data_IF_839796179816
#
_entry.id   IF_839796179816
#
_cell.length_a   1.000
_cell.length_b   1.000
_cell.length_c   1.000
_cell.angle_alpha   90.00
_cell.angle_beta   90.00
_cell.angle_gamma   90.00
#
_symmetry.space_group_name_H-M   'P 1'
#
loop_
_entity.id
_entity.type
_entity.pdbx_description
1 polymer ?
#
# COMPACT_ATOMS: atom_id res chain seq x y z
N UNK A 1 -21.25 -3.49 -10.21
CA UNK A 1 -20.45 -3.18 -8.97
C UNK A 1 -19.20 -4.41 -8.84
N UNK A 2 -18.30 -3.30 -8.80
CA UNK A 2 -16.69 -4.38 -7.86
C UNK A 2 -17.12 -4.75 -6.39
N UNK A 3 -16.46 -6.21 -7.13
CA UNK A 3 -16.24 -6.69 -5.15
C UNK A 3 -15.05 -6.76 -4.96
N UNK A 4 -14.60 -6.47 -3.84
CA UNK A 4 -13.64 -7.19 -3.08
C UNK A 4 -13.96 -8.14 -1.80
N UNK A 5 -13.80 -9.34 -1.55
CA UNK A 5 -13.88 -9.60 0.29
C UNK A 5 -13.87 -9.30 0.80
N UNK A 6 -14.81 -9.04 1.72
CA UNK A 6 -14.86 -8.92 3.53
C UNK A 6 -15.84 -7.07 3.41
N UNK A 7 -16.07 -6.55 4.72
CA UNK A 7 -16.81 -5.76 5.00
C UNK A 7 -16.02 -4.39 4.65
N UNK A 8 -16.42 -3.30 4.23
CA UNK A 8 -15.77 -2.19 3.83
C UNK A 8 -15.08 -1.79 5.25
N UNK A 9 -14.01 -0.70 5.27
CA UNK A 9 -13.41 0.03 6.23
C UNK A 9 -14.25 0.77 6.80
N UNK A 10 -14.36 1.21 8.24
CA UNK A 10 -15.79 2.16 8.36
C UNK A 10 -15.38 3.56 8.45
N UNK A 11 -16.34 4.39 7.87
CA UNK A 11 -16.33 6.33 8.29
C UNK A 11 -15.90 6.46 9.56
N UNK A 12 -14.76 7.33 9.99
CA UNK A 12 -14.81 8.15 11.31
C UNK A 12 -15.62 8.47 11.47
N UNK A 13 -15.90 9.17 12.77
CA UNK A 13 -16.82 10.28 13.47
C UNK A 13 -16.74 11.21 12.65
N UNK A 14 -17.88 12.44 12.82
CA UNK A 14 -17.78 13.51 12.05
C UNK A 14 -16.50 14.63 13.08
N UNK A 15 -15.84 15.07 12.48
CA UNK A 15 -14.98 15.88 12.51
C UNK A 15 -15.14 17.77 12.01
N UNK A 16 -14.86 18.72 12.32
CA UNK A 16 -14.99 20.44 11.83
C UNK A 16 -13.83 21.27 10.94
N UNK A 17 -12.74 20.15 10.46
CA UNK A 17 -12.26 20.28 9.93
C UNK A 17 -12.73 20.37 8.15
N UNK A 18 -12.35 21.62 7.43
CA UNK A 18 -13.03 21.46 6.13
C UNK A 18 -12.21 20.79 5.15
N UNK A 19 -11.13 20.82 5.18
CA UNK A 19 -9.96 20.23 4.72
C UNK A 19 -9.91 19.14 4.46
N UNK A 20 -10.66 18.15 5.14
CA UNK A 20 -10.79 16.59 5.15
C UNK A 20 -12.20 16.11 4.23
N UNK A 21 -11.95 15.57 3.51
CA UNK A 21 -12.74 15.24 2.18
C UNK A 21 -13.77 14.08 2.84
N UNK A 22 -13.13 13.10 3.75
CA UNK A 22 -12.99 11.57 4.12
C UNK A 22 -12.34 11.10 5.21
N UNK A 23 -12.67 10.84 6.40
CA UNK A 23 -11.20 10.06 7.44
C UNK A 23 -12.08 8.62 7.24
N UNK A 24 -10.95 7.88 7.13
CA UNK A 24 -11.34 6.35 7.42
C UNK A 24 -11.00 5.56 8.56
N UNK A 25 -11.48 4.93 9.08
CA UNK A 25 -10.80 4.07 9.98
C UNK A 25 -10.69 2.68 9.80
N UNK A 26 -9.74 2.21 9.84
CA UNK A 26 -9.60 0.93 9.24
C UNK A 26 -9.91 -0.25 9.59
N UNK A 27 -10.59 -1.05 9.18
CA UNK A 27 -10.98 -2.65 9.41
C UNK A 27 -9.63 -4.01 9.51
N UNK A 28 -9.85 -4.51 11.02
CA UNK A 28 -9.16 -5.81 10.51
C UNK A 28 -9.42 -6.56 9.74
N UNK A 29 -8.22 -7.32 8.62
CA UNK A 29 -8.75 -8.09 7.82
C UNK A 29 -7.60 -9.33 8.72
N UNK A 30 -7.57 -10.55 7.86
CA UNK A 30 -6.94 -12.16 7.95
C UNK A 30 -6.32 -12.34 6.29
N UNK A 31 -5.39 -11.97 6.47
CA UNK A 31 -4.84 -12.44 5.19
C UNK A 31 -4.27 -13.69 5.34
N UNK A 32 -4.49 -14.92 4.97
CA UNK A 32 -3.74 -16.36 5.10
C UNK A 32 -3.17 -16.27 6.68
N UNK A 33 -4.03 -16.23 7.96
CA UNK A 33 -3.85 -16.61 9.39
C UNK A 33 -3.38 -15.54 9.50
N UNK A 34 -2.95 -14.19 9.20
CA UNK A 34 -2.08 -13.03 9.35
C UNK A 34 -3.26 -11.76 9.19
N UNK A 35 -3.17 -10.80 10.43
CA UNK A 35 -4.25 -9.68 10.43
C UNK A 35 -3.54 -8.38 10.43
N UNK A 36 -3.93 -7.79 9.13
CA UNK A 36 -3.72 -6.19 8.42
C UNK A 36 -5.20 -5.35 8.81
N UNK A 37 -4.74 -4.17 9.19
CA UNK A 37 -5.69 -3.07 8.92
C UNK A 37 -5.94 -2.11 7.70
N UNK A 38 -7.20 -2.65 7.26
CA UNK A 38 -7.17 -1.99 5.77
C UNK A 38 -8.21 -0.61 5.53
N UNK A 39 -7.14 0.25 4.97
CA UNK A 39 -7.76 1.79 4.63
C UNK A 39 -8.44 2.06 3.00
N UNK A 40 -8.08 0.75 2.47
CA UNK A 40 -8.72 1.12 0.90
C UNK A 40 -8.67 -0.73 0.16
N UNK A 41 -9.97 -0.47 -0.28
CA UNK A 41 -10.71 0.53 -1.09
C UNK A 41 -12.26 0.35 0.20
N UNK A 42 -12.88 1.91 -0.14
CA UNK A 42 -13.86 1.74 0.74
C UNK A 42 -15.10 1.94 -0.06
N UNK A 43 -16.42 1.97 0.36
CA UNK A 43 -17.76 1.51 -0.60
C UNK A 43 -17.49 3.62 -0.61
N UNK A 44 -17.31 4.08 -0.34
CA UNK A 44 -17.42 5.56 0.02
C UNK A 44 -16.09 6.32 -1.10
N UNK A 45 -15.10 5.96 -1.02
CA UNK A 45 -13.71 6.20 -1.55
C UNK A 45 -12.81 5.11 -1.82
N UNK A 46 -12.87 5.15 -3.61
CA UNK A 46 -12.05 3.46 -3.81
C UNK A 46 -10.43 3.49 -4.17
N UNK A 47 -10.12 4.86 -4.67
CA UNK A 47 -8.84 5.04 -5.10
C UNK A 47 -8.33 6.73 -4.02
N UNK A 48 -6.97 7.02 -3.96
CA UNK A 48 -6.76 8.40 -3.59
C UNK A 48 -5.13 8.44 -4.60
N UNK A 49 -5.64 9.00 -5.47
CA UNK A 49 -4.49 8.88 -6.77
C UNK A 49 -5.12 7.39 -7.19
N UNK A 50 -3.38 7.12 -7.79
CA UNK A 50 -3.41 5.36 -8.06
C UNK A 50 -3.59 4.64 -7.00
N UNK A 51 -3.82 4.66 -5.54
CA UNK A 51 -3.53 3.99 -4.81
C UNK A 51 -5.42 3.52 -4.76
N UNK A 52 -5.20 2.06 -4.93
CA UNK A 52 -6.46 1.50 -4.81
C UNK A 52 -6.45 0.52 -3.93
N UNK A 53 -5.47 0.14 -3.35
CA UNK A 53 -5.33 -0.57 -1.72
C UNK A 53 -4.12 -0.71 -0.84
N UNK A 54 -4.69 -0.05 0.33
CA UNK A 54 -3.72 0.18 1.40
C UNK A 54 -4.18 -0.56 2.60
N UNK A 55 -2.87 -1.37 3.14
CA UNK A 55 -2.89 -2.09 3.99
C UNK A 55 -2.13 -2.24 5.03
N UNK A 56 -2.09 -1.89 6.28
CA UNK A 56 -0.96 -1.54 7.39
C UNK A 56 -0.92 -3.15 7.79
N UNK A 57 0.12 -3.78 8.04
CA UNK A 57 0.60 -5.04 8.37
C UNK A 57 1.35 -4.86 10.07
N UNK A 58 1.22 -5.20 10.92
CA UNK A 58 1.60 -4.89 12.15
C UNK A 58 1.36 -3.43 13.01
N UNK A 59 2.47 -2.85 13.81
CA UNK A 59 2.99 -3.58 14.42
C UNK A 59 2.72 -5.38 15.20
N UNK A 60 3.53 -6.29 14.93
CA UNK A 60 3.28 -7.43 15.30
C UNK A 60 4.43 -8.33 15.85
N UNK A 61 4.05 -9.06 17.02
CA UNK A 61 5.46 -10.32 16.95
C UNK A 61 4.74 -11.47 16.75
N UNK A 62 5.12 -11.89 15.75
CA UNK A 62 5.28 -13.23 15.19
C UNK A 62 6.03 -14.40 16.42
N UNK A 63 5.59 -15.28 17.11
CA UNK A 63 5.96 -15.82 17.96
C UNK A 63 6.29 -17.25 17.06
N UNK A 64 7.38 -18.13 17.90
CA UNK A 64 8.06 -19.80 17.43
C UNK A 64 6.76 -20.26 16.96
N UNK A 65 7.20 -20.62 15.78
CA UNK A 65 5.87 -21.42 14.89
C UNK A 65 5.07 -20.08 14.15
N UNK A 66 4.50 -19.49 14.52
CA UNK A 66 3.57 -18.09 13.96
C UNK A 66 4.66 -17.60 12.82
N UNK A 67 4.09 -17.68 11.47
CA UNK A 67 4.93 -16.55 10.65
C UNK A 67 4.03 -15.85 9.33
N UNK A 68 4.54 -14.98 8.72
CA UNK A 68 3.43 -14.37 7.68
C UNK A 68 3.41 -15.22 6.90
N UNK A 69 2.65 -15.99 6.32
CA UNK A 69 2.73 -16.92 4.95
C UNK A 69 1.50 -16.57 4.25
N UNK A 70 2.14 -15.84 3.21
CA UNK A 70 1.14 -15.49 2.21
C UNK A 70 1.31 -16.83 1.04
N UNK A 71 0.66 -17.68 0.36
CA UNK A 71 0.53 -18.37 -0.16
C UNK A 71 0.38 -17.59 -1.96
N UNK A 72 0.84 -18.56 -2.95
CA UNK A 72 1.22 -18.21 -4.09
C UNK A 72 -0.46 -18.06 -4.78
N UNK A 73 -0.59 -16.39 -4.95
CA UNK A 73 -1.98 -15.75 -5.70
C UNK A 73 -1.63 -14.42 -6.68
N UNK A 74 -2.39 -14.40 -7.90
CA UNK A 74 -2.20 -14.02 -8.95
C UNK A 74 -3.08 -12.14 -8.77
N UNK A 75 -2.37 -11.52 -9.35
CA UNK A 75 -2.80 -10.52 -9.77
C UNK A 75 -2.69 -9.68 -11.14
N UNK A 76 -3.35 -8.77 -11.69
CA UNK A 76 -3.77 -7.94 -13.16
C UNK A 76 -4.10 -6.99 -12.43
N UNK A 77 -3.19 -5.87 -13.67
CA UNK A 77 -3.60 -4.51 -14.27
C UNK A 77 -3.09 -3.46 -12.92
N UNK A 78 -2.85 -3.31 -11.65
CA UNK A 78 -1.83 -3.42 -10.82
C UNK A 78 -0.79 -3.18 -10.53
N UNK A 79 0.29 -2.40 -9.79
CA UNK A 79 1.27 -2.81 -9.36
C UNK A 79 1.66 -2.26 -7.63
N UNK A 80 2.22 -4.07 -6.65
CA UNK A 80 2.48 -4.08 -5.58
C UNK A 80 3.31 -3.05 -4.75
N UNK A 81 3.37 -2.58 -3.91
CA UNK A 81 4.79 -1.94 -3.38
C UNK A 81 4.31 -2.26 -1.39
N UNK A 82 5.37 -2.78 -1.26
CA UNK A 82 5.41 -3.75 -0.15
C UNK A 82 6.83 -2.74 0.44
N UNK A 83 6.53 -1.95 1.33
CA UNK A 83 7.50 -0.99 2.75
C UNK A 83 7.55 -1.48 4.23
N UNK A 84 8.51 -2.05 4.59
CA UNK A 84 8.44 -2.27 5.85
C UNK A 84 9.22 -1.38 6.71
N UNK A 85 8.73 -1.07 7.98
CA UNK A 85 9.21 -1.04 9.00
C UNK A 85 9.96 -1.37 9.77
N UNK A 86 9.88 -2.73 10.24
CA UNK A 86 10.16 -3.82 10.60
C UNK A 86 10.00 -5.31 10.05
N UNK A 87 10.62 -6.16 10.73
CA UNK A 87 10.86 -7.63 10.30
C UNK A 87 11.46 -7.75 8.48
N UNK A 88 11.05 -8.93 8.05
CA UNK A 88 11.65 -9.36 6.73
C UNK A 88 10.67 -10.21 6.07
N UNK A 89 10.44 -9.81 4.98
CA UNK A 89 9.76 -11.31 3.74
C UNK A 89 10.48 -11.29 2.68
N UNK A 90 10.41 -12.96 1.98
CA UNK A 90 10.66 -13.41 1.18
C UNK A 90 9.50 -13.19 -0.02
N UNK A 91 9.74 -12.49 -1.00
CA UNK A 91 9.22 -12.43 -1.98
C UNK A 91 9.71 -13.47 -3.12
N UNK A 92 8.83 -14.14 -3.28
CA UNK A 92 9.07 -14.95 -4.72
C UNK A 92 7.51 -14.77 -5.82
N UNK A 93 8.44 -14.89 -6.72
CA UNK A 93 7.26 -14.24 -8.45
C UNK A 93 7.36 -15.44 -9.46
N UNK A 94 6.49 -15.65 -10.04
CA UNK A 94 6.27 -16.36 -11.70
C UNK A 94 7.51 -15.88 -12.78
N UNK A 95 8.00 -14.42 -12.22
CA UNK A 95 9.78 -14.38 -13.48
C UNK A 95 10.67 -15.02 -12.95
N UNK A 96 10.49 -15.57 -11.95
CA UNK A 96 11.76 -16.40 -11.08
C UNK A 96 12.25 -15.46 -10.28
N UNK A 97 11.93 -14.19 -10.08
CA UNK A 97 12.37 -13.79 -8.94
C UNK A 97 12.21 -14.32 -7.21
N UNK A 98 13.44 -14.04 -6.44
CA UNK A 98 13.13 -14.45 -5.31
C UNK A 98 14.10 -13.11 -4.42
N UNK A 99 13.46 -12.59 -3.76
CA UNK A 99 14.37 -11.44 -2.83
C UNK A 99 13.86 -11.26 -1.06
N UNK A 100 14.78 -11.09 -0.19
CA UNK A 100 14.20 -10.58 1.65
C UNK A 100 14.30 -9.46 1.20
N UNK A 101 13.20 -8.70 1.24
CA UNK A 101 12.65 -7.38 1.71
C UNK A 101 13.13 -7.47 3.03
N UNK A 102 13.76 -5.85 3.21
CA UNK A 102 14.31 -5.49 4.95
C UNK A 102 13.33 -3.82 4.83
N UNK A 103 13.70 -3.46 5.90
CA UNK A 103 12.57 -2.09 6.78
C UNK A 103 13.94 -0.98 5.77
N UNK A 104 12.33 -0.50 5.17
CA UNK A 104 12.93 0.64 4.74
C UNK A 104 13.09 0.44 2.92
N UNK A 105 13.77 -0.41 2.22
CA UNK A 105 13.47 -0.40 0.83
C UNK A 105 11.72 -0.82 0.29
N UNK A 106 12.02 -0.46 -0.83
CA UNK A 106 10.49 -0.10 -1.39
C UNK A 106 10.78 -1.53 -2.65
N UNK A 107 9.97 -2.53 -2.46
CA UNK A 107 9.61 -3.69 -3.53
C UNK A 107 8.31 -2.92 -4.36
N UNK A 108 8.39 -3.06 -5.89
CA UNK A 108 7.64 -2.58 -6.71
C UNK A 108 7.07 -3.93 -7.69
N UNK A 109 6.17 -4.63 -7.41
CA UNK A 109 5.78 -5.55 -8.73
C UNK A 109 4.84 -5.23 -9.38
N UNK A 110 5.41 -5.30 -10.50
CA UNK A 110 4.14 -4.40 -11.42
C UNK A 110 3.60 -5.72 -12.28
N UNK A 111 2.05 -6.34 -11.96
CA UNK A 111 2.01 -7.31 -12.10
C UNK A 111 1.50 -7.42 -13.84
N UNK A 112 0.57 -6.28 -14.22
CA UNK A 112 0.21 -5.65 -15.85
C UNK A 112 -0.42 -6.44 -16.35
N UNK A 113 -0.33 -7.86 -17.46
CA UNK A 113 -1.33 -8.55 -17.55
C UNK A 113 -1.23 -9.81 -17.16
N UNK A 114 -0.51 -9.98 -16.10
CA UNK A 114 -0.82 -11.29 -14.84
C UNK A 114 0.48 -11.48 -14.41
N UNK A 115 1.01 -11.43 -13.20
CA UNK A 115 1.69 -12.47 -12.33
C UNK A 115 1.25 -13.07 -11.14
N UNK A 116 2.19 -14.25 -10.79
CA UNK A 116 1.92 -14.92 -9.29
C UNK A 116 3.01 -14.50 -8.34
N UNK A 117 2.68 -14.19 -7.20
CA UNK A 117 3.81 -14.17 -6.13
C UNK A 117 3.05 -14.83 -5.08
N UNK A 118 4.23 -14.76 -4.12
CA UNK A 118 3.86 -15.59 -2.61
C UNK A 118 4.88 -14.26 -1.74
N UNK A 119 4.07 -13.95 0.09
CA UNK A 119 5.26 -13.32 0.34
C UNK A 119 5.38 -14.21 1.85
N UNK A 120 6.50 -14.59 2.47
CA UNK A 120 7.02 -15.53 4.01
C UNK A 120 7.82 -15.15 4.17
N UNK A 121 7.30 -15.56 5.30
CA UNK A 121 8.50 -14.96 6.76
C UNK A 121 10.08 -16.14 5.84
N UNK A 122 11.18 -15.30 5.97
CA UNK A 122 12.55 -15.77 5.60
C UNK A 122 12.45 -17.25 6.96
N UNK A 123 13.15 -18.24 6.00
CA UNK A 123 12.99 -19.58 6.71
C UNK A 123 14.13 -18.97 8.20
N UNK A 124 15.36 -18.82 7.97
CA UNK A 124 16.44 -18.55 8.60
C UNK A 124 15.37 -17.63 10.02
N UNK A 125 14.35 -17.29 10.06
CA UNK A 125 13.89 -16.63 10.91
C UNK A 125 12.72 -17.03 11.86
N UNK A 126 12.50 -18.33 11.44
CA UNK A 126 11.01 -19.10 11.73
C UNK A 126 11.70 -19.57 13.44
N UNK A 127 12.93 -19.84 13.49
CA UNK A 127 13.30 -20.11 14.64
C UNK A 127 13.46 -19.07 16.00
N UNK A 128 12.89 -17.95 16.02
CA UNK A 128 12.61 -17.09 17.34
C UNK A 128 11.94 -15.88 17.16
N UNK A 129 11.13 -15.61 17.79
CA UNK A 129 10.26 -14.33 17.28
C UNK A 129 10.85 -13.38 16.47
N UNK A 130 9.72 -12.86 15.96
CA UNK A 130 10.31 -12.13 14.79
C UNK A 130 9.03 -10.65 15.06
N UNK A 131 9.71 -9.62 14.76
CA UNK A 131 8.35 -8.28 14.77
C UNK A 131 8.21 -8.32 13.31
N UNK A 132 7.02 -7.69 13.22
CA UNK A 132 6.80 -7.31 11.93
C UNK A 132 6.08 -6.15 12.06
N UNK A 133 6.21 -4.66 10.45
CA UNK A 133 5.45 -3.37 10.87
C UNK A 133 5.69 -3.41 9.04
N UNK A 134 4.91 -2.92 8.63
CA UNK A 134 4.61 -2.36 7.43
C UNK A 134 3.77 -1.71 6.52
N UNK A 135 3.84 -1.88 5.38
CA UNK A 135 2.54 -1.83 4.44
C UNK A 135 2.43 -2.09 3.16
N UNK A 136 1.08 -2.51 2.76
CA UNK A 136 1.38 -3.46 1.02
C UNK A 136 0.05 -2.32 0.95
N UNK A 137 0.73 -1.84 -0.32
CA UNK A 137 -0.12 -0.53 -1.23
C UNK A 137 -0.28 -1.53 -2.94
N UNK A 138 -1.34 -0.83 -3.49
CA UNK A 138 -1.20 -1.16 -4.61
C UNK A 138 -1.51 0.06 -5.77
N UNK A 139 -0.87 0.12 -6.53
CA UNK A 139 -1.33 1.43 -7.44
C UNK A 139 -1.72 0.74 -8.41
N UNK A 140 -3.20 1.10 -9.01
CA UNK A 140 -4.06 0.82 -10.29
C UNK A 140 -3.01 1.53 -11.78
N UNK A 141 -2.93 0.70 -12.21
CA UNK A 141 -2.42 1.18 -13.64
C UNK A 141 -2.72 2.43 -14.47
N UNK A 142 -2.30 3.33 -15.34
CA UNK A 142 -3.24 4.05 -15.99
C UNK A 142 -3.62 3.46 -17.28
N UNK A 143 -5.08 4.04 -18.40
CA UNK A 143 -5.15 3.55 -19.12
C UNK A 143 -3.98 3.07 -20.10
N UNK A 144 -4.48 2.05 -21.09
CA UNK A 144 -3.41 1.27 -21.60
C UNK A 144 -1.69 1.25 -21.43
N UNK A 145 -1.88 1.01 -20.12
CA UNK A 145 -0.77 0.28 -19.21
C UNK A 145 -1.01 -0.93 -18.52
N UNK A 146 -2.15 -1.45 -18.52
CA UNK A 146 -2.87 -2.41 -17.32
C UNK A 146 -2.32 -3.36 -17.84
N UNK A 147 -2.14 -4.02 -19.21
CA UNK A 147 -1.81 -5.27 -19.79
C UNK A 147 -0.38 -5.28 -20.14
N UNK A 148 0.61 -4.19 -19.62
CA UNK A 148 2.35 -4.18 -19.66
C UNK A 148 2.65 -5.90 -19.42
N UNK A 149 4.16 -6.10 -19.71
CA UNK A 149 4.27 -7.14 -18.89
C UNK A 149 5.37 -6.78 -17.68
N UNK A 150 5.01 -8.12 -17.25
CA UNK A 150 5.28 -8.18 -15.54
C UNK A 150 6.42 -7.65 -15.28
N UNK A 151 6.67 -7.07 -14.36
CA UNK A 151 8.29 -6.83 -13.68
C UNK A 151 8.22 -6.45 -12.07
N UNK A 152 9.42 -6.38 -11.36
CA UNK A 152 9.68 -6.60 -10.37
C UNK A 152 10.84 -5.56 -10.48
N UNK A 153 10.67 -4.87 -9.51
CA UNK A 153 12.08 -3.53 -8.97
C UNK A 153 12.09 -3.53 -7.75
N UNK A 154 13.27 -3.93 -7.71
CA UNK A 154 13.57 -3.50 -5.97
C UNK A 154 14.88 -2.40 -5.36
N UNK A 155 14.17 -1.45 -4.86
CA UNK A 155 15.34 -0.24 -4.62
C UNK A 155 15.60 -0.34 -2.69
N UNK A 156 17.14 -0.05 -2.54
CA UNK A 156 17.37 -0.38 -1.39
C UNK A 156 17.07 1.10 -0.77
N UNK A 157 16.73 0.89 0.57
CA UNK A 157 16.67 2.13 1.15
C UNK A 157 17.82 3.18 1.17
N UNK A 158 19.14 2.68 1.30
CA UNK A 158 20.24 3.84 0.92
C UNK A 158 20.23 4.86 -0.57
N UNK A 159 18.93 3.89 -1.12
CA UNK A 159 18.76 4.56 -2.52
C UNK A 159 17.80 5.79 -3.02
N UNK A 160 17.10 5.44 -1.26
CA UNK A 160 15.73 6.47 -0.92
C UNK A 160 16.06 7.87 -0.40
N UNK A 161 15.66 9.04 -1.39
CA UNK A 161 15.89 10.56 -0.45
C UNK A 161 15.77 10.35 0.53
N UNK A 162 15.80 11.41 1.51
CA UNK A 162 15.97 11.43 2.70
C UNK A 162 15.70 13.01 3.04
N UNK A 163 14.98 13.38 3.82
CA UNK A 163 14.84 14.86 4.37
C UNK A 163 14.59 14.81 5.91
N UNK A 164 15.54 16.06 6.45
CA UNK A 164 15.27 16.08 7.79
C UNK A 164 15.44 17.78 7.98
N UNK A 165 14.72 18.63 8.97
CA UNK A 165 14.57 19.99 9.01
C UNK A 165 13.56 20.16 9.84
N UNK A 166 13.71 21.17 10.74
CA UNK A 166 12.93 21.61 11.63
C UNK A 166 11.67 20.84 12.36
N UNK A 167 12.58 19.73 13.09
CA UNK A 167 11.68 18.49 13.66
C UNK A 167 11.01 17.99 12.36
N UNK A 168 10.79 18.01 11.23
CA UNK A 168 10.58 17.00 10.12
C UNK A 168 11.13 16.09 9.41
N UNK A 169 11.34 14.68 9.40
CA UNK A 169 12.19 13.90 8.96
C UNK A 169 11.33 13.03 8.14
N UNK A 170 12.37 12.10 7.24
CA UNK A 170 11.11 11.17 6.29
C UNK A 170 12.29 10.17 4.90
N UNK A 171 11.62 9.94 3.92
CA UNK A 171 12.45 9.37 3.30
C UNK A 171 11.04 9.58 2.04
N UNK A 172 11.50 10.06 0.77
CA UNK A 172 10.61 10.02 -0.48
C UNK A 172 10.88 8.52 -1.03
N UNK A 173 9.42 7.84 -0.78
CA UNK A 173 9.14 6.22 -1.13
C UNK A 173 9.30 6.06 -2.75
N UNK A 174 8.17 7.40 -3.42
CA UNK A 174 7.74 7.29 -4.67
C UNK A 174 7.52 8.35 -4.90
N UNK A 175 7.95 9.51 -6.40
CA UNK A 175 7.39 10.55 -6.72
C UNK A 175 8.98 11.51 -6.19
N UNK A 176 8.01 12.82 -5.46
CA UNK A 176 8.87 13.59 -5.56
C UNK A 176 8.57 14.32 -4.13
N UNK A 177 8.98 15.07 -3.12
CA UNK A 177 8.88 15.84 -2.42
C UNK A 177 9.90 16.98 -1.83
N UNK A 178 9.39 18.04 -1.73
CA UNK A 178 10.68 19.01 -1.14
C UNK A 178 11.68 18.81 -2.07
N UNK A 179 11.44 18.87 -3.20
CA UNK A 179 12.65 18.87 -4.38
C UNK A 179 13.42 18.03 -4.71
N UNK A 180 12.97 16.34 -3.85
CA UNK A 180 13.74 15.43 -4.01
C UNK A 180 13.15 14.40 -4.76
N UNK A 181 13.77 13.36 -5.26
CA UNK A 181 12.99 12.55 -6.52
C UNK A 181 13.61 11.32 -6.29
N UNK A 182 12.43 10.37 -5.34
CA UNK A 182 12.80 8.97 -5.72
C UNK A 182 12.99 8.02 -6.98
N UNK A 183 14.12 7.28 -7.16
CA UNK A 183 14.36 6.73 -8.34
C UNK A 183 13.47 5.42 -8.67
N UNK A 184 12.78 5.16 -7.42
CA UNK A 184 11.19 4.33 -7.97
C UNK A 184 10.26 4.54 -9.06
N UNK A 185 10.19 3.89 -10.10
CA UNK A 185 9.60 4.24 -11.27
C UNK A 185 8.07 3.71 -11.37
N UNK A 186 7.55 4.62 -11.44
CA UNK A 186 6.20 3.94 -11.40
C UNK A 186 5.66 4.02 -12.75
N UNK A 187 4.25 4.37 -13.03
CA UNK A 187 3.45 4.31 -14.35
C UNK A 187 2.69 5.59 -14.38
N UNK A 188 2.11 6.22 -13.11
CA UNK A 188 1.69 7.38 -13.13
C UNK A 188 1.98 8.18 -12.47
N UNK A 189 1.83 9.35 -12.53
CA UNK A 189 2.01 10.73 -11.46
C UNK A 189 1.79 9.92 -10.20
N UNK A 190 2.69 10.02 -8.78
CA UNK A 190 2.30 9.51 -7.81
C UNK A 190 3.26 10.15 -6.65
N UNK A 191 2.88 9.97 -5.42
CA UNK A 191 3.11 10.64 -4.31
C UNK A 191 3.50 9.92 -3.57
N UNK A 192 4.69 8.94 -2.41
CA UNK A 192 4.40 8.02 -1.72
C UNK A 192 5.98 8.68 -0.68
N UNK A 193 5.52 8.90 0.82
CA UNK A 193 6.30 10.05 1.79
C UNK A 193 6.16 9.05 2.66
N UNK A 194 7.84 8.68 3.41
CA UNK A 194 7.70 8.37 4.85
C UNK A 194 7.75 9.63 6.02
N UNK A 195 6.87 10.22 7.00
CA UNK A 195 7.32 11.06 7.44
C UNK A 195 7.17 11.20 8.70
N UNK A 196 8.08 11.54 9.78
CA UNK A 196 7.77 11.78 10.86
C UNK A 196 8.54 13.26 11.47
N UNK A 197 7.24 13.62 12.59
CA UNK A 197 7.13 14.65 12.99
C UNK A 197 7.92 14.83 14.28
N UNK A 198 8.47 15.62 15.02
CA UNK A 198 8.93 15.43 16.63
C UNK A 198 8.06 16.84 16.97
N UNK A 199 7.95 16.02 18.43
CA UNK A 199 7.14 17.13 19.33
C UNK A 199 7.03 18.51 19.29
N UNK A 200 5.47 19.50 18.80
CA UNK A 200 5.79 20.52 18.14
C UNK A 200 5.48 21.22 16.89
N UNK A 201 6.58 20.47 16.05
CA UNK A 201 6.93 20.38 14.95
C UNK A 201 5.47 20.20 13.40
N UNK A 202 5.75 21.06 12.61
CA UNK A 202 4.64 20.82 11.50
C UNK A 202 5.50 20.73 9.87
N UNK A 203 4.37 20.01 8.94
CA UNK A 203 4.96 20.13 7.89
C UNK A 203 3.71 20.07 6.86
N UNK A 204 4.31 21.48 6.08
CA UNK A 204 2.69 21.81 4.38
C UNK A 204 2.64 20.47 3.71
N UNK A 205 1.69 20.00 3.21
CA UNK A 205 1.36 19.07 2.21
C UNK A 205 1.31 19.72 1.02
N UNK A 206 2.31 18.72 0.19
CA UNK A 206 2.50 19.69 -1.54
C UNK A 206 1.21 19.23 -2.12
N UNK A 207 0.85 20.49 -3.07
CA UNK A 207 -0.09 20.72 -3.71
C UNK A 207 -0.42 20.00 -5.33
N UNK A 208 0.56 19.72 -5.20
CA UNK A 208 0.95 19.39 -7.25
C UNK A 208 0.42 17.90 -7.60
N UNK A 209 -0.02 16.83 -6.31
CA UNK A 209 -0.97 15.92 -6.56
C UNK A 209 -2.39 16.55 -6.69
N UNK A 210 -2.99 16.11 -7.70
CA UNK A 210 -4.20 16.36 -7.61
C UNK A 210 -5.34 15.55 -6.61
N UNK A 211 -4.92 13.92 -5.81
CA UNK A 211 -5.37 13.58 -5.10
C UNK A 211 -4.10 13.75 -3.86
N UNK A 212 -4.70 13.56 -2.79
CA UNK A 212 -3.80 13.58 -1.35
C UNK A 212 -4.75 13.34 -0.24
N UNK A 213 -3.31 12.18 0.23
CA UNK A 213 -3.99 11.47 1.64
C UNK A 213 -2.62 11.01 2.75
N UNK A 214 -3.22 11.48 3.85
CA UNK A 214 -2.21 11.01 5.01
C UNK A 214 -2.49 9.36 5.75
N UNK A 215 -1.87 8.77 5.95
CA UNK A 215 -1.97 7.37 7.02
C UNK A 215 -1.14 7.69 7.93
N UNK A 216 -2.03 8.17 9.35
CA UNK A 216 -1.34 8.50 10.65
C UNK A 216 -0.89 6.72 11.32
N UNK A 217 0.13 6.62 11.50
CA UNK A 217 0.86 5.10 11.99
C UNK A 217 0.91 5.26 13.23
N UNK A 218 1.65 6.08 13.76
CA UNK A 218 1.98 6.30 15.14
C UNK A 218 1.54 8.04 15.73
N UNK A 219 1.52 8.14 17.15
CA UNK A 219 0.73 9.79 17.59
C UNK A 219 -0.19 10.28 17.18
N UNK A 220 -0.36 11.39 17.29
CA UNK A 220 -1.25 12.16 17.20
C UNK A 220 -0.92 13.34 15.95
N UNK A 221 -2.09 13.81 15.21
CA UNK A 221 -1.54 14.73 14.15
C UNK A 221 -2.88 15.70 14.67
N UNK A 222 -3.02 17.39 13.66
CA UNK A 222 -3.56 18.02 13.59
C UNK A 222 -3.51 18.60 12.84
N UNK A 223 -4.83 18.63 12.44
CA UNK A 223 -5.18 19.58 11.12
C UNK A 223 -6.63 20.48 11.19
N UNK A 224 -6.19 21.92 10.84
CA UNK A 224 -6.80 23.16 11.74
C UNK A 224 -7.73 23.04 12.79
N UNK A 225 -7.05 22.72 13.82
CA UNK A 225 -7.31 22.40 14.83
C UNK A 225 -7.75 21.30 15.68
N UNK A 226 -8.17 20.17 14.82
CA UNK A 226 -9.25 19.37 14.80
C UNK A 226 -7.83 18.32 14.86
N UNK A 227 -8.30 17.12 16.00
CA UNK A 227 -7.04 15.91 16.36
C UNK A 227 -7.13 14.43 15.78
N UNK A 228 -6.19 13.66 15.29
CA UNK A 228 -6.62 12.61 14.20
C UNK A 228 -5.44 11.54 15.26
N UNK A 229 -5.83 10.33 16.14
CA UNK A 229 -4.96 9.22 16.64
C UNK A 229 -4.52 8.50 14.61
N UNK A 230 -3.53 7.92 15.90
CA UNK A 230 -2.97 6.59 15.19
C UNK A 230 -4.10 5.86 14.50
N UNK A 231 -3.82 5.45 13.23
CA UNK A 231 -4.43 4.16 12.29
C UNK A 231 -6.01 4.91 11.74
N UNK A 232 -5.66 5.95 11.37
CA UNK A 232 -6.45 7.02 10.41
C UNK A 232 -6.40 7.34 8.98
N UNK A 233 -7.18 6.81 7.99
CA UNK A 233 -6.78 7.71 6.83
C UNK A 233 -7.19 9.10 6.70
N UNK A 234 -6.97 9.72 6.44
CA UNK A 234 -7.42 11.55 6.31
C UNK A 234 -6.95 11.31 4.42
N UNK A 235 -8.03 11.21 3.78
CA UNK A 235 -7.72 12.19 2.62
C UNK A 235 -8.53 13.37 2.21
N UNK A 236 -7.50 14.53 1.87
CA UNK A 236 -8.23 15.87 1.88
C UNK A 236 -8.55 16.07 0.53
N UNK A 237 -9.50 17.31 1.06
CA UNK A 237 -9.82 17.77 -0.68
C UNK A 237 -9.32 18.44 -1.57
N UNK A 238 -9.35 18.53 -2.81
CA UNK A 238 -8.26 19.04 -3.59
C UNK A 238 -7.92 20.47 -3.65
N UNK A 239 -6.92 20.70 -3.73
CA UNK A 239 -6.25 22.26 -3.90
C UNK A 239 -6.29 22.74 -2.68
N UNK A 240 -6.80 21.96 -1.66
CA UNK A 240 -6.15 22.87 -0.31
C UNK A 240 -5.28 23.01 0.16
N UNK A 241 -4.57 24.24 0.91
CA UNK A 241 -3.26 24.19 1.49
C UNK A 241 -3.60 23.24 2.32
N UNK A 242 -2.78 22.25 2.87
CA UNK A 242 -2.83 21.32 4.01
C UNK A 242 -1.85 22.10 5.50
N UNK A 243 -1.99 21.90 6.52
CA UNK A 243 -0.62 22.16 7.59
C UNK A 243 -1.10 20.62 8.38
N UNK A 244 0.13 19.55 8.46
CA UNK A 244 0.00 18.59 9.46
C UNK A 244 0.90 18.91 10.78
N UNK A 245 0.38 18.86 11.69
CA UNK A 245 1.11 19.11 12.92
C UNK A 245 1.08 18.12 14.03
N UNK A 246 1.96 18.11 14.82
CA UNK A 246 1.79 17.05 15.87
C UNK A 246 2.52 17.45 17.17
N UNK A 247 1.66 18.11 18.28
CA UNK A 247 2.44 18.25 19.49
C UNK A 247 2.99 17.26 20.15
N UNK A 248 2.57 16.02 20.20
CA UNK A 248 3.10 14.64 20.97
C UNK A 248 4.44 14.26 20.16
N UNK A 249 4.49 14.66 19.03
CA UNK A 249 5.24 13.54 17.87
C UNK A 249 3.79 13.33 16.83
N UNK A 250 4.48 12.78 15.65
CA UNK A 250 3.93 11.47 15.02
C UNK A 250 4.16 11.26 13.91
N UNK A 251 3.88 9.74 13.58
CA UNK A 251 4.75 9.10 12.57
C UNK A 251 3.30 8.70 11.10
N UNK A 252 3.35 9.71 10.17
CA UNK A 252 2.57 8.83 8.91
C UNK A 252 3.03 8.68 7.77
N UNK A 253 1.97 7.82 6.62
CA UNK A 253 2.75 8.39 4.94
C UNK A 253 1.96 9.41 4.55
N UNK A 254 2.37 9.99 3.43
CA UNK A 254 1.35 10.69 2.64
C UNK A 254 1.57 10.10 1.59
N UNK A 255 0.73 9.66 0.71
CA UNK A 255 0.41 9.11 -0.44
C UNK A 255 -0.67 9.79 -1.27
N UNK A 256 -0.52 9.71 -2.67
CA UNK A 256 -1.56 10.30 -3.58
C UNK A 256 -0.80 10.69 -4.62
N UNK A 257 -1.51 11.17 -5.69
CA UNK A 257 -1.16 11.18 -7.24
C UNK A 257 -2.03 11.89 -8.38
N UNK A 258 -1.91 12.22 -9.79
CA UNK A 258 -2.86 12.28 -10.08
C UNK A 258 -3.67 11.09 -10.71
N UNK A 259 -5.64 11.52 -10.56
CA UNK A 259 -6.59 10.75 -10.71
C UNK A 259 -6.57 10.08 -12.12
N UNK A 260 -7.02 8.60 -11.94
CA UNK A 260 -6.74 7.97 -13.40
C UNK A 260 -7.79 8.19 -13.88
N UNK A 261 -8.17 8.97 -15.29
CA UNK A 261 -8.69 9.13 -16.44
C UNK A 261 -10.11 7.86 -16.59
N UNK A 262 -10.10 6.79 -15.82
CA UNK A 262 -10.94 6.21 -16.30
C UNK A 262 -11.30 4.99 -15.22
N UNK A 263 -12.59 4.82 -14.66
CA UNK A 263 -12.82 4.06 -13.43
C UNK A 263 -12.21 2.22 -13.90
N UNK A 264 -11.72 2.49 -11.95
CA UNK A 264 -11.18 0.83 -12.07
C UNK A 264 -12.09 0.01 -11.21
N UNK A 265 -12.61 -0.94 -11.74
CA UNK A 265 -12.83 -2.23 -11.05
C UNK A 265 -12.29 -3.07 -10.45
N UNK A 266 -12.31 -3.36 -9.04
CA UNK A 266 -11.41 -4.71 -8.38
C UNK A 266 -12.47 -5.35 -7.78
N UNK A 267 -11.69 -6.58 -8.01
CA UNK A 267 -12.21 -8.43 -7.79
C UNK A 267 -10.96 -8.92 -7.27
N UNK A 268 -11.45 -9.32 -6.00
CA UNK A 268 -10.31 -9.96 -5.42
C UNK A 268 -9.06 -8.95 -5.35
N UNK A 269 -7.85 -9.75 -6.25
CA UNK A 269 -6.41 -8.97 -6.21
C UNK A 269 -6.45 -8.87 -7.79
N UNK A 270 -7.33 -9.02 -8.47
CA UNK A 270 -7.53 -8.30 -9.68
C UNK A 270 -8.33 -6.71 -10.08
N UNK A 271 -7.18 -5.94 -10.73
CA UNK A 271 -7.26 -4.60 -10.94
C UNK A 271 -7.70 -4.55 -12.43
N UNK A 272 -8.80 -3.68 -12.88
CA UNK A 272 -8.64 -3.13 -14.51
C UNK A 272 -10.06 -2.36 -14.76
N UNK A 273 -9.68 -1.69 -16.33
CA UNK A 273 -11.07 -0.70 -16.51
C UNK A 273 -12.32 -1.92 -16.96
N UNK A 274 -12.07 -2.99 -17.65
CA UNK A 274 -12.76 -4.14 -18.28
C UNK A 274 -13.13 -5.18 -17.13
N UNK A 275 -14.43 -5.13 -16.70
CA UNK A 275 -14.99 -6.17 -16.05
C UNK A 275 -14.96 -7.27 -16.98
N UNK A 276 -14.64 -7.35 -18.79
CA UNK A 276 -15.06 -8.87 -19.38
C UNK A 276 -13.41 -9.97 -18.80
N UNK A 277 -12.17 -8.55 -18.79
CA UNK A 277 -10.92 -8.51 -18.50
C UNK A 277 -10.39 -9.11 -16.92
N UNK A 278 -11.47 -9.28 -15.75
CA UNK A 278 -11.70 -9.32 -14.49
C UNK A 278 -12.17 -11.39 -14.28
N UNK A 279 -13.21 -11.32 -15.39
CA UNK A 279 -13.86 -12.29 -15.70
C UNK A 279 -12.79 -13.22 -16.72
N UNK A 280 -11.98 -12.98 -17.40
CA UNK A 280 -11.26 -13.50 -18.17
C UNK A 280 -10.35 -13.96 -16.77
N UNK A 281 -9.15 -12.99 -15.99
CA UNK A 281 -8.55 -13.72 -15.06
C UNK A 281 -9.09 -14.41 -14.26
N UNK A 282 -10.15 -14.56 -13.77
CA UNK A 282 -10.53 -15.58 -12.83
C UNK A 282 -10.84 -17.04 -13.60
N UNK A 283 -11.18 -17.21 -14.73
CA UNK A 283 -11.39 -18.53 -15.32
C UNK A 283 -9.56 -18.60 -15.73
N UNK A 284 -8.30 -17.90 -16.04
CA UNK A 284 -7.66 -18.23 -15.97
C UNK A 284 -6.36 -18.72 -14.58
N UNK A 285 -7.49 -18.12 -13.77
CA UNK A 285 -6.55 -18.44 -12.10
C UNK A 285 -7.69 -20.08 -12.18
N UNK A 286 -8.80 -20.02 -11.92
CA UNK A 286 -9.58 -21.35 -12.07
C UNK A 286 -9.32 -22.46 -13.09
N UNK A 287 -8.18 -22.53 -14.37
CA UNK A 287 -7.67 -23.32 -14.94
C UNK A 287 -5.90 -23.69 -15.30
N UNK A 288 -5.53 -22.90 -14.52
CA UNK A 288 -4.08 -22.84 -14.13
C UNK A 288 -3.28 -22.47 -15.31
N UNK A 289 -3.73 -21.44 -15.87
CA UNK A 289 -3.35 -20.42 -17.30
C UNK A 289 -2.86 -19.61 -16.50
N UNK A 290 -2.29 -19.20 -15.37
CA UNK A 290 -1.00 -18.20 -15.21
C UNK A 290 0.03 -18.91 -14.04
N UNK A 291 1.50 -18.17 -14.79
CA UNK A 291 2.45 -19.08 -14.75
C UNK A 291 2.89 -19.32 -13.08
N UNK A 292 3.51 -20.02 -12.84
CA UNK A 292 3.89 -20.61 -11.44
C UNK A 292 4.88 -20.51 -10.79
N UNK A 293 5.06 -19.65 -9.65
CA UNK A 293 6.18 -19.62 -8.68
C UNK A 293 7.07 -20.34 -8.41
N UNK A 294 7.67 -20.62 -9.35
CA UNK A 294 9.30 -21.14 -8.75
C UNK A 294 9.61 -21.37 -7.37
N UNK A 295 10.09 -22.67 -6.80
CA UNK A 295 9.98 -22.84 -5.84
C UNK A 295 9.05 -22.48 -4.44
N UNK A 296 7.86 -22.52 -4.40
CA UNK A 296 7.15 -22.26 -4.43
C UNK A 296 5.47 -22.69 -4.80
N UNK A 297 5.45 -24.27 -5.57
CA UNK A 297 4.49 -24.41 -6.61
C UNK A 297 3.31 -25.55 -5.68
N UNK A 298 3.61 -26.14 -4.37
CA UNK A 298 2.75 -26.81 -3.60
C UNK A 298 1.38 -26.21 -3.51
N UNK A 299 1.55 -24.86 -2.83
CA UNK A 299 0.24 -24.31 -2.51
C UNK A 299 -0.38 -23.43 -3.40
N UNK A 300 -1.46 -23.13 -3.00
CA UNK A 300 -2.13 -21.31 -4.23
C UNK A 300 -3.34 -20.90 -3.40
N UNK A 301 -3.42 -19.54 -3.22
CA UNK A 301 -4.71 -19.08 -2.61
C UNK A 301 -6.32 -19.52 -3.96
N UNK A 302 -7.15 -20.29 -3.24
CA UNK A 302 -7.91 -20.28 -3.94
C UNK A 302 -8.90 -19.08 -4.77
N UNK A 303 -9.60 -18.77 -5.60
CA UNK A 303 -10.35 -17.63 -5.53
C UNK A 303 -11.50 -17.79 -4.61
N UNK A 304 -11.62 -16.49 -4.08
CA UNK A 304 -12.84 -15.92 -3.34
C UNK A 304 -14.25 -17.40 -3.30
N UNK A 305 -14.95 -17.69 -2.80
CA UNK A 305 -16.33 -18.26 -3.06
C UNK A 305 -16.84 -17.21 -2.90
N UNK A 306 -17.62 -17.25 -4.41
CA UNK A 306 -18.71 -15.71 -4.44
C UNK A 306 -19.74 -15.49 -3.46
#
# INVERSE_FOLDING_TARGET
MSFFPGNDPNVGDAFACDQIELMVVPNARDIDGFQVRRALPTARRRLVGPFIFFDRMGPAILRVGEALDVRPHPHIGLSTVTYLFDGKIRHRDSLGTEMVIEPGDVNLMTAGRGIVHSERTPEELRGAPMSVSGLQTWLALPDGKEEVAPVFDHTVKAGLPRFEAEGVKGRVVIGSFEGMNSPVSVASKTLYADIRLEAGASVKIPQDAEERAIYTLDGEVSISGDRFPADRLLVFKPGDEIVVRSEPGAHFMLFGGDSLGSKRYIWWNFVSSSKERIEQAKEEWRTGRFDIVPGDEEEFVPLPKG
#
